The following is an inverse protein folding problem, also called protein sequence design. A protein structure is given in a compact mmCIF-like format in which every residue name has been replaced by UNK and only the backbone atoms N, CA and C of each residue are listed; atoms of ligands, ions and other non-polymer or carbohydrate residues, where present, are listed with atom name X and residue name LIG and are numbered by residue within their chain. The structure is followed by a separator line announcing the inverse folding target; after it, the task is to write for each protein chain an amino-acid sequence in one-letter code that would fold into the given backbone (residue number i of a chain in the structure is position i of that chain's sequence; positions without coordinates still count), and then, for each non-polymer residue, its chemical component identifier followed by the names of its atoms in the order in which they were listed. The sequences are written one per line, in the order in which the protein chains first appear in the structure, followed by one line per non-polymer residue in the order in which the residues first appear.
data_IF_544837894766
#
_entry.id   IF_544837894766
#
_cell.length_a   1.000
_cell.length_b   1.000
_cell.length_c   1.000
_cell.angle_alpha   90.00
_cell.angle_beta   90.00
_cell.angle_gamma   90.00
#
_symmetry.space_group_name_H-M   'P 1'
#
loop_
_entity.id
_entity.type
_entity.pdbx_description
1 polymer ?
#
# COMPACT_ATOMS: atom_id res chain seq x y z
N UNK A 1 10.42 18.92 -9.13
CA UNK A 1 10.03 19.98 -9.88
C UNK A 1 8.95 20.26 -8.46
N UNK A 2 8.08 21.48 -8.42
CA UNK A 2 7.35 21.51 -7.06
C UNK A 2 5.58 21.45 -7.63
N UNK A 3 5.13 20.81 -6.83
CA UNK A 3 3.52 20.69 -7.69
C UNK A 3 2.53 21.62 -6.20
N UNK A 4 2.09 22.39 -6.84
CA UNK A 4 1.34 23.29 -5.60
C UNK A 4 0.03 22.57 -5.67
N UNK A 5 -0.91 21.61 -4.19
CA UNK A 5 -1.95 21.81 -4.48
C UNK A 5 -2.39 22.74 -4.03
N UNK A 6 -3.51 24.49 -4.62
CA UNK A 6 -3.95 25.06 -4.11
C UNK A 6 -4.99 24.98 -3.38
N UNK A 7 -6.11 23.64 -3.60
CA UNK A 7 -7.20 23.28 -2.80
C UNK A 7 -6.83 23.04 -1.43
N UNK A 8 -5.70 22.42 -1.33
CA UNK A 8 -5.08 21.97 -0.02
C UNK A 8 -4.26 22.99 0.36
N UNK A 9 -3.88 23.70 -0.07
CA UNK A 9 -2.16 25.26 0.52
C UNK A 9 -1.28 24.19 0.55
N UNK A 10 -0.88 22.41 -0.05
CA UNK A 10 0.05 22.19 0.19
C UNK A 10 1.13 22.04 -1.31
N UNK A 11 2.56 22.34 -0.91
CA UNK A 11 3.80 22.12 -1.56
C UNK A 11 4.26 20.93 -1.91
N UNK A 12 4.38 20.39 -2.99
CA UNK A 12 4.82 18.88 -2.76
C UNK A 12 6.08 19.01 -3.62
N UNK A 13 7.20 18.47 -3.29
CA UNK A 13 8.41 18.33 -3.68
C UNK A 13 8.09 16.83 -4.84
N UNK A 14 8.05 16.89 -5.81
CA UNK A 14 8.02 15.81 -6.50
C UNK A 14 9.45 14.93 -6.89
N UNK A 15 9.42 13.75 -6.28
CA UNK A 15 10.49 12.92 -6.76
C UNK A 15 10.99 13.36 -8.17
N UNK A 16 12.64 13.03 -9.02
CA UNK A 16 13.61 13.28 -10.00
C UNK A 16 12.95 12.31 -10.70
N UNK A 17 12.20 12.49 -12.21
CA UNK A 17 11.87 11.30 -13.11
C UNK A 17 10.12 11.36 -13.27
N UNK A 18 9.42 11.91 -12.74
CA UNK A 18 7.70 12.15 -12.58
C UNK A 18 7.33 13.50 -13.57
N UNK A 19 6.74 12.86 -14.24
CA UNK A 19 5.57 14.13 -14.92
C UNK A 19 4.59 14.29 -14.36
N UNK A 20 4.35 16.26 -13.88
CA UNK A 20 3.50 16.55 -13.40
C UNK A 20 2.12 16.94 -13.49
N UNK A 21 2.27 16.44 -15.07
CA UNK A 21 0.64 16.94 -16.16
C UNK A 21 -0.22 15.48 -16.18
N UNK A 22 0.45 14.51 -15.95
CA UNK A 22 0.08 13.44 -15.73
C UNK A 22 -0.55 12.81 -14.28
N UNK A 23 0.27 13.29 -13.53
CA UNK A 23 0.20 13.09 -11.85
C UNK A 23 -0.88 13.98 -11.39
N UNK A 24 -1.28 15.34 -11.64
CA UNK A 24 -2.86 16.10 -11.45
C UNK A 24 -3.87 15.41 -11.93
N UNK A 25 -3.52 15.02 -12.95
CA UNK A 25 -4.98 14.17 -14.08
C UNK A 25 -5.55 13.28 -13.30
N UNK A 26 -4.15 12.05 -12.43
CA UNK A 26 -4.96 10.79 -12.25
C UNK A 26 -4.97 11.04 -11.03
N UNK A 27 -4.60 11.99 -9.63
CA UNK A 27 -4.92 12.38 -8.41
C UNK A 27 -6.18 13.06 -8.37
N UNK A 28 -6.85 13.85 -9.08
CA UNK A 28 -7.96 14.51 -9.49
C UNK A 28 -8.78 13.11 -10.06
N UNK A 29 -8.25 12.69 -10.49
CA UNK A 29 -10.02 11.20 -11.09
C UNK A 29 -9.40 10.39 -9.97
N UNK A 30 -8.77 9.82 -8.92
CA UNK A 30 -9.08 8.48 -8.22
C UNK A 30 -9.67 9.42 -7.02
N UNK A 31 -9.41 10.88 -6.56
CA UNK A 31 -10.10 11.50 -5.82
C UNK A 31 -12.17 11.89 -6.24
N UNK A 32 -11.83 12.35 -7.65
CA UNK A 32 -13.31 12.51 -7.90
C UNK A 32 -13.93 11.48 -7.91
N UNK A 33 -13.47 9.95 -8.12
CA UNK A 33 -14.01 8.93 -7.98
C UNK A 33 -14.59 8.46 -6.42
N UNK A 34 -13.35 8.89 -5.13
CA UNK A 34 -13.84 8.84 -3.91
C UNK A 34 -14.94 9.94 -3.32
N UNK A 35 -15.31 10.77 -3.81
CA UNK A 35 -16.31 11.91 -3.68
C UNK A 35 -17.47 11.35 -3.25
N UNK A 36 -17.48 10.38 -2.40
CA UNK A 36 -18.75 9.18 -1.56
C UNK A 36 -18.67 10.10 -0.26
N UNK A 37 -18.75 11.01 -0.07
CA UNK A 37 -18.46 11.21 1.88
C UNK A 37 -16.98 11.32 2.06
N UNK A 38 -16.77 12.50 2.59
CA UNK A 38 -15.69 13.09 2.63
C UNK A 38 -15.23 13.14 4.17
N UNK A 39 -16.02 12.49 4.74
CA UNK A 39 -16.05 12.29 5.99
C UNK A 39 -15.09 10.57 6.26
N UNK A 40 -15.15 9.59 5.15
CA UNK A 40 -14.33 8.28 5.49
C UNK A 40 -14.18 7.90 4.39
N UNK A 41 -12.86 9.54 4.03
CA UNK A 41 -11.94 9.04 2.81
C UNK A 41 -10.60 8.33 3.19
N UNK A 42 -10.92 6.17 2.82
CA UNK A 42 -9.88 5.60 3.54
C UNK A 42 -9.66 5.20 1.95
N UNK A 43 -8.40 5.16 1.49
CA UNK A 43 -8.20 4.91 -0.19
C UNK A 43 -7.78 3.18 0.55
N UNK A 44 -8.03 2.15 -0.03
CA UNK A 44 -7.36 0.69 0.15
C UNK A 44 -7.04 0.26 -0.95
N UNK A 45 -5.68 0.49 -1.08
CA UNK A 45 -4.60 -0.33 -2.41
C UNK A 45 -4.42 -2.40 -1.85
N UNK A 46 -4.31 -2.56 -2.94
CA UNK A 46 -3.65 -4.48 -2.80
C UNK A 46 -2.76 -4.05 -3.64
N UNK A 47 -1.64 -4.82 -2.99
CA UNK A 47 0.38 -5.23 -3.46
C UNK A 47 -0.25 -6.93 -3.56
N UNK A 48 0.51 -7.80 -4.60
CA UNK A 48 0.82 -8.64 -4.00
C UNK A 48 2.12 -9.22 -4.01
N UNK A 49 2.76 -10.52 -3.81
CA UNK A 49 3.57 -11.34 -3.59
C UNK A 49 3.45 -12.65 -4.07
N UNK A 50 4.57 -12.87 -4.54
CA UNK A 50 4.82 -14.28 -5.13
C UNK A 50 4.62 -15.31 -4.11
N UNK A 51 4.72 -16.89 -4.26
CA UNK A 51 4.47 -17.90 -3.57
C UNK A 51 5.95 -17.76 -2.58
N UNK A 52 6.10 -17.52 -1.03
CA UNK A 52 6.92 -17.78 -0.47
C UNK A 52 8.15 -16.92 -0.76
N UNK A 53 7.84 -16.34 -1.17
CA UNK A 53 8.94 -14.57 -1.56
C UNK A 53 8.15 -13.00 -0.71
N UNK A 54 9.33 -12.58 -0.51
CA UNK A 54 8.96 -11.32 -0.10
C UNK A 54 9.67 -10.24 -1.23
N UNK A 55 10.13 -10.57 -2.40
CA UNK A 55 10.67 -9.68 -3.53
C UNK A 55 9.21 -8.81 -3.94
N UNK A 56 9.37 -7.50 -3.92
CA UNK A 56 8.45 -6.60 -4.88
C UNK A 56 8.34 -6.90 -6.15
N UNK A 57 7.35 -7.39 -7.04
CA UNK A 57 6.78 -7.86 -8.11
C UNK A 57 6.54 -6.29 -8.84
N UNK A 58 6.90 -6.16 -10.22
CA UNK A 58 7.03 -5.38 -10.98
C UNK A 58 5.63 -4.54 -11.36
N UNK A 59 4.36 -5.36 -10.87
CA UNK A 59 3.39 -4.82 -10.53
C UNK A 59 2.85 -4.00 -9.29
N UNK A 60 3.99 -4.75 -8.47
CA UNK A 60 3.55 -3.99 -6.64
C UNK A 60 4.35 -3.14 -7.10
N UNK A 61 5.73 -2.87 -7.83
CA UNK A 61 6.45 -1.44 -7.70
C UNK A 61 5.70 -0.20 -8.14
N UNK A 62 5.02 -0.58 -9.46
CA UNK A 62 4.65 0.30 -9.77
C UNK A 62 2.85 0.94 -9.45
N UNK A 63 2.65 0.42 -7.94
CA UNK A 63 1.20 0.51 -7.08
C UNK A 63 1.88 1.51 -6.06
N UNK A 64 3.55 0.99 -5.73
CA UNK A 64 4.05 1.48 -4.59
C UNK A 64 4.65 2.82 -5.23
N UNK A 65 5.20 3.02 -6.40
CA UNK A 65 5.31 4.55 -6.55
C UNK A 65 3.82 5.25 -6.84
N UNK A 66 2.89 4.84 -6.59
CA UNK A 66 1.82 5.79 -6.45
C UNK A 66 1.52 6.17 -5.09
N UNK A 67 1.37 5.17 -4.71
CA UNK A 67 1.24 5.28 -3.07
C UNK A 67 2.65 6.19 -2.34
N UNK A 68 3.80 5.98 -2.54
CA UNK A 68 5.08 7.58 -2.53
C UNK A 68 4.62 8.70 -2.69
N UNK A 69 3.21 8.78 -4.14
CA UNK A 69 3.40 10.14 -4.60
C UNK A 69 2.13 10.26 -3.40
N UNK A 70 1.52 9.85 -3.57
CA UNK A 70 0.35 9.81 -2.27
C UNK A 70 0.47 10.44 -0.79
N UNK A 71 1.44 9.77 -0.28
CA UNK A 71 2.39 10.09 0.78
C UNK A 71 3.03 11.49 0.76
N UNK A 72 3.38 11.97 -0.61
CA UNK A 72 4.12 12.73 -0.87
C UNK A 72 3.43 14.14 -0.57
N UNK A 73 1.82 14.10 -1.75
CA UNK A 73 0.82 14.42 -1.52
C UNK A 73 0.40 15.17 -0.32
N UNK A 74 0.18 13.90 0.75
CA UNK A 74 -0.36 14.48 1.81
C UNK A 74 0.41 14.31 3.41
N UNK A 75 1.79 15.09 3.39
CA UNK A 75 2.13 14.84 4.44
C UNK A 75 1.82 14.65 5.69
N UNK A 76 0.31 14.70 6.05
CA UNK A 76 -0.23 14.72 7.22
C UNK A 76 -1.13 13.13 7.27
N UNK A 77 -0.94 12.68 6.55
CA UNK A 77 -1.60 11.51 6.05
C UNK A 77 -1.21 10.06 7.22
N UNK A 78 -1.94 9.44 7.55
CA UNK A 78 -1.94 8.25 7.94
C UNK A 78 -2.03 7.08 7.19
N UNK A 79 -1.01 5.76 7.18
CA UNK A 79 -0.53 4.84 6.42
C UNK A 79 -0.35 3.90 6.83
N UNK A 80 -1.51 2.70 7.21
CA UNK A 80 -1.07 1.24 7.79
C UNK A 80 -1.10 0.44 6.61
N UNK A 81 0.09 -0.69 6.63
CA UNK A 81 0.02 -1.76 5.91
C UNK A 81 -0.07 -2.68 6.39
N UNK A 82 -1.16 -3.44 6.11
CA UNK A 82 -1.56 -4.75 6.66
C UNK A 82 -0.88 -6.06 5.72
N UNK A 83 0.18 -6.67 6.30
CA UNK A 83 0.70 -7.86 5.22
C UNK A 83 0.12 -9.25 5.54
N UNK A 84 -0.21 -9.80 4.95
CA UNK A 84 -1.04 -11.17 4.91
C UNK A 84 0.09 -12.12 3.98
N UNK A 85 -0.51 -13.42 4.34
CA UNK A 85 0.22 -14.67 3.68
C UNK A 85 -1.08 -15.50 2.97
N UNK A 86 -0.59 -16.31 1.92
CA UNK A 86 -1.58 -17.58 2.52
C UNK A 86 -0.95 -18.75 3.70
N UNK A 87 -2.43 -19.55 3.09
CA UNK A 87 -2.27 -20.70 4.45
C UNK A 87 -0.81 -21.82 4.53
N UNK A 88 -0.46 -21.46 3.44
CA UNK A 88 0.14 -22.93 3.17
C UNK A 88 1.53 -22.45 4.17
N UNK A 89 2.12 -23.06 5.48
CA UNK A 89 3.13 -23.23 6.25
C UNK A 89 3.06 -23.46 7.42
N UNK A 90 3.61 -22.89 8.30
CA UNK A 90 3.05 -22.71 9.84
C UNK A 90 2.68 -21.60 10.42
N UNK A 91 2.16 -21.14 10.78
CA UNK A 91 1.44 -19.60 11.69
C UNK A 91 3.02 -19.04 11.80
N UNK A 92 3.37 -19.82 12.51
CA UNK A 92 5.02 -18.87 12.39
C UNK A 92 6.07 -18.42 11.84
N UNK A 93 6.10 -19.44 11.05
CA UNK A 93 6.53 -18.90 9.52
C UNK A 93 5.80 -18.21 8.97
N UNK A 94 4.72 -18.18 8.48
CA UNK A 94 3.76 -17.03 7.74
C UNK A 94 4.12 -15.54 8.59
N UNK A 95 3.81 -15.84 10.32
CA UNK A 95 4.08 -14.11 10.76
C UNK A 95 5.63 -14.01 9.66
N UNK A 96 6.82 -14.46 10.43
CA UNK A 96 7.98 -14.27 9.23
C UNK A 96 7.68 -14.03 8.19
N UNK A 97 7.24 -14.28 7.43
CA UNK A 97 7.47 -13.88 6.04
C UNK A 97 6.11 -12.61 5.37
N UNK A 98 5.45 -12.49 6.45
CA UNK A 98 4.63 -11.35 6.44
C UNK A 98 5.39 -10.31 6.66
N UNK A 99 5.99 -9.88 7.94
CA UNK A 99 7.32 -9.51 8.42
C UNK A 99 8.37 -8.80 7.47
N UNK A 100 8.77 -9.73 6.42
CA UNK A 100 9.69 -9.77 5.47
C UNK A 100 9.33 -8.82 4.25
N UNK A 101 7.92 -9.18 3.98
CA UNK A 101 7.12 -8.54 3.33
C UNK A 101 7.15 -6.87 3.17
N UNK A 102 6.88 -6.45 4.50
CA UNK A 102 6.26 -5.17 5.18
C UNK A 102 7.94 -4.37 5.41
N UNK A 103 8.84 -5.25 5.84
CA UNK A 103 10.20 -4.58 5.35
C UNK A 103 10.70 -4.36 4.13
N UNK A 104 10.68 -4.78 3.16
CA UNK A 104 10.24 -4.85 1.59
C UNK A 104 9.78 -3.65 1.10
N UNK A 105 8.43 -3.72 1.54
CA UNK A 105 7.78 -2.47 1.03
C UNK A 105 8.24 -1.14 1.93
N UNK A 106 8.34 -1.08 3.52
CA UNK A 106 9.43 -0.13 4.09
C UNK A 106 10.47 0.18 2.70
N UNK A 107 11.13 -0.60 3.01
CA UNK A 107 12.63 -0.41 1.87
C UNK A 107 12.40 0.30 0.59
N UNK A 108 11.70 -0.33 0.25
CA UNK A 108 11.13 -0.02 -1.33
C UNK A 108 10.62 1.86 -1.06
N UNK A 109 9.91 2.26 -0.38
CA UNK A 109 9.06 3.43 0.03
C UNK A 109 10.64 4.32 0.28
N UNK A 110 11.40 4.23 1.63
CA UNK A 110 12.36 4.76 1.96
C UNK A 110 13.42 5.00 0.53
N UNK A 111 13.24 4.68 -0.33
CA UNK A 111 14.36 4.63 -1.52
C UNK A 111 13.96 5.76 -2.51
N UNK A 112 12.33 6.12 -2.08
CA UNK A 112 11.21 6.94 -2.83
C UNK A 112 11.60 8.33 -2.08
N UNK A 113 12.22 8.37 -0.91
CA UNK A 113 12.32 9.84 -0.54
C UNK A 113 11.14 10.15 0.18
N UNK A 114 10.13 9.23 0.67
CA UNK A 114 8.92 10.27 1.64
C UNK A 114 9.41 9.57 2.95
N UNK A 115 8.78 10.36 3.61
CA UNK A 115 8.72 10.54 5.17
C UNK A 115 8.25 9.67 6.01
N UNK A 116 8.63 8.30 6.15
CA UNK A 116 8.08 7.09 6.72
C UNK A 116 7.75 7.29 8.01
N UNK A 117 7.41 8.89 8.60
CA UNK A 117 6.70 8.85 10.30
C UNK A 117 5.30 8.72 9.67
N UNK A 118 4.97 9.19 8.78
CA UNK A 118 3.17 8.43 7.99
C UNK A 118 3.12 6.79 8.07
N UNK A 119 3.82 5.94 8.37
CA UNK A 119 3.96 4.68 7.32
C UNK A 119 3.78 3.31 8.60
N UNK A 120 3.09 3.05 8.97
CA UNK A 120 2.98 1.86 10.11
C UNK A 120 2.97 0.26 8.92
N UNK A 121 3.34 -0.61 9.59
CA UNK A 121 3.16 -1.76 9.38
C UNK A 121 2.58 -3.12 10.33
N UNK A 122 1.46 -3.64 10.07
CA UNK A 122 0.97 -4.43 11.06
C UNK A 122 1.01 -6.00 9.99
N UNK A 123 1.66 -6.57 11.00
CA UNK A 123 2.46 -8.15 10.77
C UNK A 123 0.85 -9.11 10.64
N UNK A 124 0.01 -9.56 9.95
CA UNK A 124 -0.89 -10.49 9.94
C UNK A 124 -0.37 -11.53 9.81
N UNK A 125 0.17 -12.52 8.56
CA UNK A 125 0.81 -13.66 8.93
C UNK A 125 -0.83 -14.23 7.77
N UNK A 126 -1.01 -15.27 8.18
CA UNK A 126 -2.77 -16.27 7.64
C UNK A 126 -4.00 -16.15 8.62
N UNK A 127 -3.81 -15.50 9.65
CA UNK A 127 -4.48 -15.04 10.41
C UNK A 127 -5.91 -14.72 9.85
N UNK A 128 -5.59 -13.65 8.70
CA UNK A 128 -7.03 -12.99 8.11
C UNK A 128 -6.73 -13.12 6.31
N UNK A 129 -7.50 -14.36 5.94
CA UNK A 129 -7.80 -14.72 4.63
C UNK A 129 -9.52 -13.92 4.14
N UNK A 130 -8.61 -14.26 2.93
CA UNK A 130 -10.41 -13.05 2.32
C UNK A 130 -11.09 -14.31 1.49
N UNK A 131 -10.61 -15.28 1.46
CA UNK A 131 -11.32 -16.76 1.04
C UNK A 131 -11.51 -18.53 2.06
N UNK A 132 -12.34 -18.51 1.55
CA UNK A 132 -12.55 -19.99 2.46
C UNK A 132 -11.03 -21.19 2.08
N UNK A 133 -9.93 -20.21 1.39
CA UNK A 133 -8.54 -21.28 1.49
C UNK A 133 -7.47 -21.46 3.06
N UNK A 134 -8.39 -21.65 3.49
CA UNK A 134 -7.68 -21.99 5.07
C UNK A 134 -6.73 -23.70 4.83
N UNK A 135 -5.85 -24.00 5.98
CA UNK A 135 -5.09 -24.83 5.88
C UNK A 135 -5.77 -25.90 5.52
N UNK A 136 -5.38 -26.96 4.93
CA UNK A 136 -5.69 -27.97 4.06
C UNK A 136 -6.93 -28.22 3.19
N UNK A 137 -7.23 -26.79 2.89
CA UNK A 137 -8.31 -26.52 1.85
C UNK A 137 -7.96 -26.94 0.97
N UNK A 138 -9.00 -27.49 0.00
CA UNK A 138 -8.30 -27.74 -1.66
C UNK A 138 -8.47 -26.56 -2.04
N UNK A 139 -7.54 -25.75 -2.73
CA UNK A 139 -7.45 -24.53 -3.27
C UNK A 139 -6.69 -24.36 -4.51
N UNK A 140 -7.35 -23.70 -5.49
CA UNK A 140 -6.60 -23.41 -6.69
C UNK A 140 -5.48 -22.68 -6.11
N UNK A 141 -4.49 -21.97 -7.37
CA UNK A 141 -3.26 -21.03 -6.90
C UNK A 141 -4.06 -19.34 -7.25
N UNK A 142 -4.86 -19.70 -7.75
CA UNK A 142 -5.84 -18.19 -7.72
C UNK A 142 -5.78 -17.70 -6.19
N UNK A 143 -6.98 -18.74 -5.71
CA UNK A 143 -7.33 -18.33 -4.00
C UNK A 143 -6.16 -18.24 -3.29
N UNK A 144 -5.05 -18.85 -3.19
CA UNK A 144 -4.03 -18.55 -2.65
C UNK A 144 -3.16 -17.37 -2.75
N UNK A 145 -3.02 -17.40 -4.13
CA UNK A 145 -2.70 -15.49 -4.76
C UNK A 145 -3.54 -14.42 -4.33
N UNK A 146 -4.21 -14.81 -3.92
CA UNK A 146 -5.35 -13.37 -3.05
C UNK A 146 -5.11 -13.42 -1.80
N UNK A 147 -4.34 -14.31 -1.31
CA UNK A 147 -4.51 -14.17 0.14
C UNK A 147 -2.41 -13.41 0.74
N UNK A 148 -1.68 -13.61 -0.84
CA UNK A 148 -0.66 -12.99 -0.48
C UNK A 148 -0.40 -11.93 -0.78
N UNK A 149 -0.56 -11.09 0.18
CA UNK A 149 -1.33 -9.53 0.05
C UNK A 149 -0.54 -8.83 1.00
N UNK A 150 -0.57 -7.22 0.62
CA UNK A 150 -0.39 -6.43 1.47
C UNK A 150 -1.58 -5.26 1.40
N UNK A 151 -2.17 -4.70 2.26
CA UNK A 151 -3.44 -3.73 2.37
C UNK A 151 -2.90 -2.24 2.46
N UNK A 152 -2.79 -1.96 1.81
CA UNK A 152 -2.48 -0.35 1.81
C UNK A 152 -4.06 0.60 2.46
N UNK A 153 -4.08 1.27 4.26
CA UNK A 153 -4.96 1.92 4.31
C UNK A 153 -4.23 3.42 4.29
N UNK A 154 -4.68 4.08 3.66
CA UNK A 154 -4.86 5.43 3.24
C UNK A 154 -5.41 6.46 3.77
N UNK A 155 -5.25 7.23 5.16
CA UNK A 155 -5.94 8.55 5.75
C UNK A 155 -5.73 9.81 5.66
N UNK A 156 -5.74 10.61 4.34
CA UNK A 156 -5.26 11.99 4.59
C UNK A 156 -6.01 12.59 5.36
N UNK A 157 -6.71 12.80 5.98
CA UNK A 157 -7.49 13.21 7.18
C UNK A 157 -6.38 14.28 8.28
N UNK A 158 -6.30 15.13 8.31
CA UNK A 158 -5.50 15.86 9.32
C UNK A 158 -6.40 16.08 10.78
N UNK A 159 -5.91 14.50 11.67
CA UNK A 159 -6.35 15.06 12.92
C UNK A 159 -5.97 16.23 13.67
N UNK A 160 -6.76 17.43 13.88
CA UNK A 160 -6.54 18.09 14.82
C UNK A 160 -7.69 18.28 15.85
#
# INVERSE_FOLDING_TARGET
SLLENRSLGLAIRIPAGFRTDILESWIKNEIKLANYDNSQFTLIKTIYFDFNSDLIRNDASAELDKMAMLMATYPFAKVEVVVHTDSRGSPAYNKKLAARRGKSIQKYLEHTGIDLSQFHITVSGEENLINDCYDKADCDEIAHQLNRRAEFNFDPRNEN
#
